data_IF_246416771794
#
_entry.id   IF_246416771794
#
_cell.length_a   1.000
_cell.length_b   1.000
_cell.length_c   1.000
_cell.angle_alpha   90.00
_cell.angle_beta   90.00
_cell.angle_gamma   90.00
#
_symmetry.space_group_name_H-M   'P 1'
#
loop_
_entity.id
_entity.type
_entity.pdbx_description
1 polymer ?
#
# COMPACT_ATOMS: atom_id res chain seq x y z
N UNK A 1 14.52 2.71 12.55
CA UNK A 1 13.62 3.98 12.48
C UNK A 1 13.91 4.78 13.23
N UNK A 2 13.57 6.17 12.73
CA UNK A 2 13.55 7.23 13.36
C UNK A 2 12.44 7.24 15.22
N UNK A 3 13.06 8.46 15.73
CA UNK A 3 12.48 8.58 17.20
C UNK A 3 11.47 9.68 16.81
N UNK A 4 10.76 10.31 17.97
CA UNK A 4 9.57 10.82 17.43
C UNK A 4 9.72 12.34 17.54
N UNK A 5 10.48 12.88 17.75
CA UNK A 5 11.52 13.99 17.47
C UNK A 5 11.68 13.60 15.98
N UNK A 6 12.71 12.99 15.49
CA UNK A 6 12.98 13.02 14.25
C UNK A 6 11.81 13.13 13.59
N UNK A 7 10.81 12.39 13.96
CA UNK A 7 9.90 12.32 12.76
C UNK A 7 8.86 13.78 12.28
N UNK A 8 8.54 14.54 14.10
CA UNK A 8 8.39 15.80 13.47
C UNK A 8 8.70 16.82 12.62
N UNK A 9 10.62 16.41 12.60
CA UNK A 9 11.62 17.02 11.80
C UNK A 9 10.70 16.81 10.58
N UNK A 10 10.90 15.72 10.05
CA UNK A 10 10.92 14.39 8.83
C UNK A 10 10.01 15.75 7.85
N UNK A 11 9.13 15.77 8.35
CA UNK A 11 7.70 16.69 7.72
C UNK A 11 8.39 17.51 6.95
N UNK A 12 9.14 18.62 7.34
CA UNK A 12 10.00 19.82 7.30
C UNK A 12 10.86 19.46 6.42
N UNK A 13 11.20 18.47 5.85
CA UNK A 13 11.91 18.22 4.68
C UNK A 13 11.46 18.05 3.28
N UNK A 14 10.37 17.75 3.11
CA UNK A 14 9.00 17.55 1.77
C UNK A 14 9.19 18.95 1.68
N UNK A 15 9.26 19.77 2.18
CA UNK A 15 8.75 21.26 1.43
C UNK A 15 8.04 21.63 0.41
N UNK A 16 7.17 21.19 0.94
CA UNK A 16 5.52 21.17 0.41
C UNK A 16 4.77 22.22 0.92
N UNK A 17 4.23 23.15 0.52
CA UNK A 17 2.70 24.15 0.31
C UNK A 17 1.37 22.98 0.92
N UNK A 18 1.10 23.38 1.89
CA UNK A 18 -0.32 22.84 2.84
C UNK A 18 -1.05 23.19 1.50
N UNK A 19 -2.46 21.56 2.10
CA UNK A 19 -3.69 21.74 1.16
C UNK A 19 -4.60 21.38 2.10
N UNK A 20 -5.08 22.14 2.91
CA UNK A 20 -6.23 21.64 3.99
C UNK A 20 -7.13 20.90 3.01
N UNK A 21 -7.85 21.21 2.19
CA UNK A 21 -8.92 20.33 1.12
C UNK A 21 -8.87 19.44 0.65
N UNK A 22 -7.57 19.38 -0.01
CA UNK A 22 -7.03 17.99 0.02
C UNK A 22 -6.34 17.14 0.69
N UNK A 23 -5.86 17.65 2.03
CA UNK A 23 -5.56 16.68 3.07
C UNK A 23 -6.86 16.09 3.67
N UNK A 24 -8.10 16.75 3.39
CA UNK A 24 -9.67 16.33 4.08
C UNK A 24 -10.06 15.22 3.39
N UNK A 25 -10.07 15.10 1.79
CA UNK A 25 -10.33 14.00 0.98
C UNK A 25 -9.54 12.95 1.12
N UNK A 26 -7.54 12.84 1.16
CA UNK A 26 -6.88 11.92 1.65
C UNK A 26 -7.08 11.35 2.36
N UNK A 27 -7.60 12.03 3.84
CA UNK A 27 -7.99 11.32 4.81
C UNK A 27 -9.20 10.73 5.19
N UNK A 28 -10.23 10.64 3.53
CA UNK A 28 -11.19 9.71 3.95
C UNK A 28 -10.93 8.79 2.38
N UNK A 29 -9.93 8.65 2.37
CA UNK A 29 -9.38 7.34 1.10
C UNK A 29 -8.99 6.23 2.01
N UNK A 30 -9.51 4.93 0.96
CA UNK A 30 -8.76 3.78 1.68
C UNK A 30 -7.70 3.41 1.26
N UNK A 31 -7.03 2.66 2.29
CA UNK A 31 -5.93 2.01 1.84
C UNK A 31 -6.06 0.50 1.34
N UNK A 32 -4.51 0.44 0.33
CA UNK A 32 -4.98 -0.69 -0.71
C UNK A 32 -3.55 -1.47 -0.55
N UNK A 33 -3.78 -2.78 0.38
CA UNK A 33 -3.14 -3.85 -0.02
C UNK A 33 -3.21 -4.89 -1.46
N UNK A 34 -2.27 -5.09 -2.36
CA UNK A 34 -2.24 -5.42 -3.66
C UNK A 34 -0.95 -6.70 -3.78
N UNK A 35 -2.10 -7.67 -4.18
CA UNK A 35 -1.14 -9.53 -4.51
C UNK A 35 -1.08 -9.14 -5.73
N UNK A 36 -0.44 -9.20 -6.63
CA UNK A 36 -0.06 -9.31 -8.37
C UNK A 36 0.44 -10.72 -8.28
N UNK A 37 -0.62 -11.21 -8.90
CA UNK A 37 -0.68 -12.56 -9.69
C UNK A 37 0.31 -13.08 -10.90
N UNK A 38 1.41 -13.00 -10.84
CA UNK A 38 2.72 -13.86 -11.97
C UNK A 38 1.81 -14.91 -12.31
N UNK A 39 1.48 -15.97 -11.77
CA UNK A 39 0.75 -17.58 -11.83
C UNK A 39 -0.59 -17.68 -11.03
N UNK A 40 -1.85 -18.19 -11.67
CA UNK A 40 -2.55 -18.51 -10.83
C UNK A 40 -2.62 -19.94 -9.84
N UNK A 41 -1.53 -20.97 -10.09
CA UNK A 41 -1.03 -22.11 -9.59
C UNK A 41 -1.04 -21.53 -8.41
N UNK A 42 -1.92 -22.57 -6.88
CA UNK A 42 -1.60 -22.05 -5.94
C UNK A 42 -2.33 -21.01 -5.09
N UNK A 43 -2.98 -20.14 -6.02
CA UNK A 43 -3.39 -18.44 -5.42
C UNK A 43 -4.94 -19.14 -4.59
N UNK A 44 -5.36 -20.11 -4.66
CA UNK A 44 -6.85 -20.83 -4.05
C UNK A 44 -6.22 -20.79 -2.79
N UNK A 45 -5.13 -21.62 -2.08
CA UNK A 45 -4.71 -21.89 -1.14
C UNK A 45 -4.49 -21.02 -0.31
N UNK A 46 -3.28 -19.73 -0.87
CA UNK A 46 -3.20 -18.49 -0.15
C UNK A 46 -4.25 -17.72 0.22
N UNK A 47 -4.93 -17.31 -0.49
CA UNK A 47 -6.33 -16.83 -0.42
C UNK A 47 -6.81 -17.75 0.83
N UNK A 48 -7.32 -19.12 1.02
CA UNK A 48 -8.05 -19.81 1.67
C UNK A 48 -7.29 -19.65 3.01
N UNK A 49 -6.19 -19.38 3.55
CA UNK A 49 -5.06 -19.70 4.54
C UNK A 49 -5.58 -17.58 5.13
N UNK A 50 -5.61 -16.88 4.39
CA UNK A 50 -6.00 -15.13 4.14
C UNK A 50 -7.28 -15.44 4.94
N UNK A 51 -8.07 -15.52 4.15
CA UNK A 51 -9.64 -15.66 4.75
C UNK A 51 -9.94 -16.39 6.05
N UNK A 52 -9.24 -17.61 6.25
CA UNK A 52 -9.29 -18.61 7.32
C UNK A 52 -8.66 -17.82 8.59
N UNK A 53 -7.55 -17.00 8.24
CA UNK A 53 -6.99 -16.28 9.46
C UNK A 53 -7.75 -15.13 10.02
N UNK A 54 -8.51 -14.45 8.70
CA UNK A 54 -9.29 -13.39 9.02
C UNK A 54 -8.22 -12.08 9.17
N UNK A 55 -6.78 -11.68 8.73
CA UNK A 55 -5.54 -11.08 8.89
C UNK A 55 -4.36 -11.29 7.36
N UNK A 56 -4.92 -10.10 6.80
CA UNK A 56 -3.21 -10.00 6.41
C UNK A 56 -2.01 -9.96 7.34
N UNK A 57 -1.25 -10.52 7.05
CA UNK A 57 0.44 -11.37 8.17
C UNK A 57 1.11 -10.57 7.54
N UNK A 58 2.24 -9.84 7.81
CA UNK A 58 3.79 -9.75 7.50
C UNK A 58 4.22 -10.78 7.72
N UNK A 59 5.36 -11.06 6.75
CA UNK A 59 5.62 -12.20 6.04
C UNK A 59 6.67 -12.82 7.64
N UNK A 60 7.27 -12.09 8.47
CA UNK A 60 8.24 -12.01 9.87
C UNK A 60 7.08 -13.23 10.59
N UNK A 61 5.90 -12.66 10.55
CA UNK A 61 5.12 -13.04 11.45
C UNK A 61 3.99 -14.29 10.86
N UNK A 62 4.35 -14.79 9.58
CA UNK A 62 4.15 -16.09 8.92
C UNK A 62 5.00 -17.12 8.92
N UNK A 63 6.40 -16.53 9.77
CA UNK A 63 7.05 -17.73 10.31
C UNK A 63 7.94 -18.45 8.89
N UNK A 64 8.77 -19.30 9.49
CA UNK A 64 9.81 -19.63 8.59
C UNK A 64 9.84 -20.73 7.22
N UNK A 65 8.32 -20.72 6.71
CA UNK A 65 7.73 -21.34 5.68
C UNK A 65 7.15 -20.72 4.96
N UNK A 66 7.15 -19.37 4.85
CA UNK A 66 6.39 -18.14 4.03
C UNK A 66 7.00 -18.35 2.76
N UNK A 67 6.14 -18.76 2.27
CA UNK A 67 5.97 -19.02 0.23
C UNK A 67 6.11 -17.45 0.36
N UNK A 68 7.22 -17.15 -0.91
CA UNK A 68 7.59 -16.08 -1.70
C UNK A 68 6.58 -15.93 -2.89
N UNK A 69 5.30 -16.78 -2.64
CA UNK A 69 4.06 -16.16 -3.75
C UNK A 69 3.38 -14.93 -3.07
N UNK A 70 3.77 -14.64 -1.59
CA UNK A 70 3.33 -14.06 -0.67
C UNK A 70 4.21 -12.30 -0.81
N UNK A 71 4.77 -12.06 -1.82
CA UNK A 71 5.94 -11.12 -1.90
C UNK A 71 6.54 -11.46 -0.98
N UNK A 72 7.42 -12.71 -1.55
CA UNK A 72 8.82 -13.21 -0.97
C UNK A 72 10.04 -11.89 -0.53
N UNK A 73 10.01 -11.90 0.80
CA UNK A 73 11.21 -11.18 1.58
C UNK A 73 12.15 -11.55 0.35
N UNK A 74 13.52 -9.94 -0.10
CA UNK A 74 14.49 -10.35 0.02
C UNK A 74 15.02 -9.98 0.78
N UNK A 75 16.00 -10.72 0.71
CA UNK A 75 16.67 -10.48 2.06
C UNK A 75 17.73 -9.27 2.34
N UNK A 76 17.11 -8.13 1.61
CA UNK A 76 17.31 -6.94 2.17
C UNK A 76 16.60 -6.52 2.80
N UNK A 77 15.17 -7.11 2.85
CA UNK A 77 13.71 -6.86 3.45
C UNK A 77 14.07 -7.08 4.98
N UNK A 78 14.76 -8.31 4.74
CA UNK A 78 14.96 -8.71 6.65
C UNK A 78 16.02 -8.40 7.29
N UNK A 79 16.89 -7.60 6.33
CA UNK A 79 18.25 -6.67 6.91
C UNK A 79 17.50 -5.70 7.67
N UNK A 80 16.03 -4.93 7.12
CA UNK A 80 15.75 -3.88 7.17
C UNK A 80 14.60 -3.78 8.41
N UNK A 81 14.32 -5.23 8.25
CA UNK A 81 13.20 -5.57 9.00
C UNK A 81 12.03 -5.22 8.56
N UNK A 82 11.88 -4.60 7.60
CA UNK A 82 10.48 -4.86 6.42
C UNK A 82 9.96 -5.63 6.49
N UNK A 83 10.16 -7.00 6.37
CA UNK A 83 9.10 -8.52 6.51
C UNK A 83 8.49 -7.91 8.05
N UNK A 84 8.56 -7.14 8.75
CA UNK A 84 7.57 -7.31 9.96
C UNK A 84 6.81 -5.95 9.44
N UNK A 85 6.34 -5.83 8.39
CA UNK A 85 5.42 -4.77 8.30
C UNK A 85 4.46 -5.23 6.71
N UNK A 86 2.96 -4.56 6.67
CA UNK A 86 2.06 -5.22 5.79
C UNK A 86 1.98 -3.64 5.01
N UNK A 87 2.81 -3.44 3.47
CA UNK A 87 2.76 -2.19 2.92
C UNK A 87 1.34 -1.64 2.32
N UNK A 88 0.91 -1.20 2.37
CA UNK A 88 -0.02 -0.03 2.32
C UNK A 88 -0.09 1.14 0.92
N UNK A 89 -0.93 1.13 -0.03
CA UNK A 89 -0.95 2.55 -0.63
C UNK A 89 -2.44 3.14 -0.09
N UNK A 90 -2.14 4.32 -0.44
CA UNK A 90 -3.32 5.52 -0.05
C UNK A 90 -3.89 5.92 -1.53
N UNK A 91 -5.32 5.24 -1.65
CA UNK A 91 -6.20 5.67 -2.66
C UNK A 91 -5.62 5.36 -4.19
N UNK A 92 -5.21 5.76 -5.21
CA UNK A 92 -4.93 5.10 -6.40
C UNK A 92 -3.48 5.44 -6.61
N UNK A 93 -2.77 5.47 -5.93
CA UNK A 93 -0.84 5.52 -5.71
C UNK A 93 -0.77 3.94 -6.44
N UNK A 94 -1.84 3.12 -6.22
CA UNK A 94 -1.35 1.69 -7.06
C UNK A 94 -0.44 1.87 -8.30
N UNK A 95 0.54 1.61 -8.38
CA UNK A 95 1.26 1.31 -9.26
C UNK A 95 0.60 0.59 -10.35
N UNK A 96 -0.15 0.63 -10.90
CA UNK A 96 -1.39 -0.12 -11.10
C UNK A 96 -0.51 -1.26 -12.62
N UNK A 97 0.26 -1.65 -11.91
CA UNK A 97 0.14 -3.69 -12.62
C UNK A 97 -0.91 -4.29 -11.87
N UNK A 98 -2.29 -3.88 -12.02
CA UNK A 98 -2.67 -4.62 -11.12
C UNK A 98 -3.85 -5.50 -12.38
N UNK A 99 -3.39 -6.03 -13.54
CA UNK A 99 -3.91 -6.62 -14.62
C UNK A 99 -4.07 -7.99 -14.03
N UNK A 100 -3.70 -8.48 -13.36
CA UNK A 100 -3.75 -10.08 -12.42
C UNK A 100 -3.88 -9.77 -11.09
N UNK A 101 -4.95 -9.28 -10.09
CA UNK A 101 -4.50 -8.73 -8.59
C UNK A 101 -5.75 -9.36 -8.16
N UNK A 102 -5.25 -9.74 -7.05
CA UNK A 102 -6.49 -9.38 -5.95
C UNK A 102 -6.17 -8.11 -4.52
N UNK A 103 -6.58 -7.62 -4.36
CA UNK A 103 -6.89 -5.73 -3.48
C UNK A 103 -7.28 -5.90 -1.89
N UNK A 104 -7.19 -5.53 -1.04
CA UNK A 104 -7.50 -5.08 -0.08
C UNK A 104 -7.60 -3.63 0.21
N UNK A 105 -8.90 -3.40 0.28
CA UNK A 105 -9.41 -1.93 0.40
C UNK A 105 -9.16 -1.96 1.47
N UNK A 106 -8.93 -1.20 2.99
CA UNK A 106 -9.22 -1.26 4.49
C UNK A 106 -9.56 0.04 4.55
N UNK A 107 -10.54 0.45 5.18
CA UNK A 107 -11.38 1.61 5.52
C UNK A 107 -10.47 2.74 6.20
N UNK A 108 -9.94 4.30 6.29
CA UNK A 108 -9.01 4.92 6.95
C UNK A 108 -9.17 4.64 8.41
N UNK A 109 -10.23 4.36 8.49
CA UNK A 109 -10.52 4.34 10.54
C UNK A 109 -9.43 3.38 11.07
N UNK A 110 -8.97 2.14 10.36
CA UNK A 110 -8.40 0.90 10.77
C UNK A 110 -7.20 1.26 10.90
N UNK A 111 -6.77 2.45 10.17
CA UNK A 111 -5.11 2.89 10.11
C UNK A 111 -4.87 3.97 10.67
N UNK A 112 -5.24 4.92 10.43
CA UNK A 112 -5.38 6.72 10.70
C UNK A 112 -4.79 6.66 12.22
N UNK A 113 -5.42 5.40 13.01
CA UNK A 113 -5.37 5.39 14.62
C UNK A 113 -4.05 4.86 15.05
N UNK A 114 -3.05 4.49 14.32
CA UNK A 114 -2.17 3.50 14.44
C UNK A 114 -1.22 3.98 14.37
N UNK A 115 -0.62 4.34 16.29
CA UNK A 115 0.64 4.91 16.04
C UNK A 115 1.72 4.36 15.66
N UNK A 116 3.17 5.06 15.67
CA UNK A 116 4.19 5.50 14.74
C UNK A 116 4.80 3.95 15.33
N UNK A 117 4.88 3.65 16.13
CA UNK A 117 5.60 1.82 16.92
C UNK A 117 5.06 1.38 16.06
N UNK A 118 3.52 1.00 15.88
CA UNK A 118 3.05 0.14 14.90
C UNK A 118 2.62 0.10 13.72
N UNK A 119 3.54 1.67 13.07
CA UNK A 119 2.60 2.06 11.79
C UNK A 119 2.97 3.51 11.51
N UNK A 120 3.75 3.36 10.18
CA UNK A 120 4.54 4.61 9.85
C UNK A 120 4.07 5.04 8.35
N UNK A 121 4.46 6.12 7.42
CA UNK A 121 4.58 6.57 6.13
C UNK A 121 6.16 6.46 5.96
N UNK A 122 5.92 6.04 4.89
CA UNK A 122 7.50 6.25 3.81
C UNK A 122 7.62 6.53 2.68
N UNK A 123 9.30 6.54 1.73
CA UNK A 123 9.21 6.90 0.32
C UNK A 123 9.65 5.53 0.46
N UNK A 124 9.66 4.37 -0.66
CA UNK A 124 9.82 3.31 -1.31
C UNK A 124 11.54 3.29 -1.16
N UNK A 125 12.36 2.56 -0.32
CA UNK A 125 13.93 2.42 -0.25
C UNK A 125 14.50 2.03 -1.33
N UNK A 126 14.09 1.36 -2.36
CA UNK A 126 14.32 1.32 -3.56
C UNK A 126 14.83 2.53 -4.47
N UNK A 127 14.11 3.81 -3.92
CA UNK A 127 14.60 4.58 -4.65
C UNK A 127 15.76 5.39 -4.04
N UNK A 128 16.53 4.87 -2.82
CA UNK A 128 17.53 5.40 -2.13
C UNK A 128 19.24 4.52 -2.28
N UNK A 129 18.99 4.26 -3.83
CA UNK A 129 20.30 3.31 -3.75
C UNK A 129 21.27 4.37 -3.90
N UNK A 130 22.83 3.68 -3.51
CA UNK A 130 23.91 4.94 -3.78
C UNK A 130 24.74 4.34 -5.13
N UNK A 131 25.08 5.07 -5.31
CA UNK A 131 25.77 5.34 -7.00
C UNK A 131 25.29 4.41 -7.98
N UNK A 132 23.90 4.09 -7.59
CA UNK A 132 23.45 3.06 -9.04
C UNK A 132 23.24 1.70 -8.46
N UNK A 133 24.25 1.02 -7.31
CA UNK A 133 24.43 -0.03 -7.12
C UNK A 133 23.09 -0.79 -5.88
N UNK A 134 22.87 -1.69 -6.45
CA UNK A 134 21.55 -1.82 -6.03
C UNK A 134 21.49 -3.07 -4.47
N UNK A 135 22.83 -3.16 -4.07
CA UNK A 135 23.45 -3.59 -3.04
C UNK A 135 23.70 -2.82 -1.64
N UNK A 136 23.57 -1.42 -1.69
CA UNK A 136 23.90 -0.07 -1.38
C UNK A 136 23.14 0.80 -0.97
N UNK A 137 22.67 1.15 -0.03
CA UNK A 137 21.21 1.76 -0.05
C UNK A 137 21.55 2.98 0.99
N UNK A 138 21.03 4.18 0.75
CA UNK A 138 20.78 5.30 1.64
C UNK A 138 19.87 5.27 2.55
N UNK A 139 20.54 4.67 3.68
CA UNK A 139 19.67 4.48 4.91
C UNK A 139 19.13 5.86 5.32
N UNK A 140 19.93 6.46 5.36
CA UNK A 140 19.79 7.66 6.68
C UNK A 140 18.70 8.57 5.74
N UNK A 141 18.76 9.18 4.41
CA UNK A 141 18.04 9.59 3.54
C UNK A 141 16.49 9.06 3.76
N UNK A 142 16.36 7.34 3.84
CA UNK A 142 14.75 6.85 3.62
C UNK A 142 14.80 6.98 4.90
N UNK A 143 15.56 6.93 6.11
CA UNK A 143 14.72 7.21 7.57
C UNK A 143 13.95 9.11 7.45
N UNK A 144 15.17 9.33 6.61
CA UNK A 144 14.13 10.91 6.35
C UNK A 144 12.97 10.91 5.68
N UNK A 145 12.59 10.00 4.91
CA UNK A 145 11.17 10.01 4.76
C UNK A 145 10.01 9.62 5.62
N UNK A 146 10.40 9.03 6.60
CA UNK A 146 9.76 8.10 7.70
C UNK A 146 8.85 8.98 8.78
N UNK A 147 7.53 9.17 8.57
CA UNK A 147 6.23 10.20 9.49
C UNK A 147 5.27 9.32 9.79
N UNK A 148 4.83 9.58 10.86
CA UNK A 148 3.73 8.97 11.20
C UNK A 148 2.60 9.30 10.50
N UNK A 149 1.38 7.93 10.11
CA UNK A 149 0.79 7.94 9.40
C UNK A 149 -0.12 8.70 8.73
N UNK A 150 -0.75 9.95 9.61
CA UNK A 150 -1.29 10.92 9.72
C UNK A 150 -0.37 12.17 8.85
N UNK A 151 0.60 11.85 9.24
CA UNK A 151 1.48 12.81 8.77
C UNK A 151 2.07 12.51 6.95
N UNK A 152 2.14 11.19 6.78
CA UNK A 152 2.17 11.01 5.33
C UNK A 152 1.28 11.41 4.65
N UNK A 153 -0.32 11.14 4.99
CA UNK A 153 -1.43 11.59 4.25
C UNK A 153 -1.48 13.11 4.06
N UNK A 154 -0.72 13.60 5.15
CA UNK A 154 -0.90 15.39 4.84
C UNK A 154 0.87 15.43 3.26
N UNK A 155 1.94 15.06 3.57
CA UNK A 155 2.33 15.21 2.78
C UNK A 155 1.93 14.43 1.35
N UNK A 156 1.24 13.53 1.54
CA UNK A 156 0.70 13.09 -0.53
C UNK A 156 -0.17 13.67 -0.79
N UNK A 157 -1.20 14.35 0.30
CA UNK A 157 -2.01 15.42 -0.27
C UNK A 157 -1.30 16.77 -0.54
N UNK A 158 -0.57 16.67 -0.05
CA UNK A 158 0.09 18.18 -0.28
C UNK A 158 0.50 17.99 -1.58
N UNK A 159 1.65 16.74 -1.76
CA UNK A 159 2.46 16.77 -2.82
C UNK A 159 1.41 16.61 -4.18
N UNK A 160 0.27 15.90 -4.22
CA UNK A 160 -0.57 15.59 -5.07
C UNK A 160 -1.28 17.10 -5.56
N UNK A 161 -1.44 17.98 -4.02
CA UNK A 161 -2.22 19.59 -4.69
C UNK A 161 -0.90 20.60 -5.75
N UNK A 162 0.25 20.27 -5.30
CA UNK A 162 1.29 20.99 -5.70
C UNK A 162 1.40 20.15 -7.30
N UNK A 163 1.88 18.97 -7.71
CA UNK A 163 2.11 18.57 -9.19
C UNK A 163 0.64 18.19 -9.70
N UNK A 164 -0.20 17.78 -9.64
CA UNK A 164 -1.55 17.65 -10.36
C UNK A 164 -2.30 18.55 -10.11
N UNK A 165 -2.10 19.92 -9.54
CA UNK A 165 -3.10 20.82 -9.19
C UNK A 165 -4.47 21.01 -10.05
N UNK A 166 -3.80 21.03 -11.83
CA UNK A 166 -4.92 21.37 -12.43
C UNK A 166 -5.70 19.78 -12.93
N UNK A 167 -5.42 19.11 -12.76
CA UNK A 167 -6.06 17.85 -13.05
C UNK A 167 -5.94 16.49 -12.02
N UNK A 168 -6.31 16.54 -10.24
CA UNK A 168 -5.78 15.73 -9.29
C UNK A 168 -6.13 14.11 -9.84
N UNK A 169 -7.12 13.83 -10.63
CA UNK A 169 -7.24 12.10 -11.24
C UNK A 169 -5.70 11.93 -12.03
N UNK A 170 -5.45 12.91 -13.02
CA UNK A 170 -4.21 12.47 -13.15
C UNK A 170 -3.07 11.83 -12.60
N UNK A 171 -2.73 12.16 -11.06
CA UNK A 171 -2.24 11.29 -9.55
C UNK A 171 -2.80 9.96 -10.16
N UNK A 172 -3.97 9.21 -9.90
CA UNK A 172 -4.23 7.85 -10.17
C UNK A 172 -4.06 7.20 -11.53
N UNK A 173 -3.24 7.77 -12.60
CA UNK A 173 -2.42 6.86 -13.67
C UNK A 173 -1.40 7.08 -13.74
N UNK A 174 -0.60 8.33 -13.02
CA UNK A 174 0.75 8.71 -13.29
C UNK A 174 1.57 7.75 -12.55
N UNK A 175 2.49 7.48 -14.22
CA UNK A 175 3.68 6.34 -13.93
C UNK A 175 4.98 7.36 -13.35
N UNK A 176 4.90 8.71 -13.50
CA UNK A 176 5.69 9.52 -13.54
C UNK A 176 5.34 10.43 -12.06
N UNK A 177 6.35 9.98 -10.84
CA UNK A 177 6.63 10.83 -9.56
C UNK A 177 7.49 11.66 -9.87
N UNK A 178 7.32 12.98 -9.45
CA UNK A 178 8.65 13.78 -9.53
C UNK A 178 9.22 13.14 -8.37
N UNK A 179 10.76 14.00 -8.37
CA UNK A 179 11.63 14.02 -7.20
C UNK A 179 11.06 15.26 -5.82
N UNK A 180 11.50 14.18 -4.40
CA UNK A 180 10.42 15.03 -3.64
C UNK A 180 11.39 14.99 -2.24
N UNK A 181 12.19 13.98 -1.73
CA UNK A 181 13.01 14.39 -0.81
C UNK A 181 14.73 13.38 -1.72
N UNK A 182 15.65 14.24 -1.73
CA UNK A 182 17.36 14.35 -2.07
C UNK A 182 16.99 13.44 -3.45
N UNK A 183 16.08 14.07 -4.22
CA UNK A 183 16.58 13.55 -5.69
C UNK A 183 16.13 12.54 -5.91
N UNK A 184 15.43 11.81 -4.99
CA UNK A 184 14.69 10.33 -5.08
C UNK A 184 13.43 10.44 -5.29
N UNK A 185 12.73 9.50 -6.47
CA UNK A 185 11.12 9.58 -7.43
C UNK A 185 10.24 8.78 -5.95
N UNK A 186 9.18 10.22 -5.82
CA UNK A 186 8.35 9.75 -5.09
C UNK A 186 7.38 8.61 -5.32
N UNK A 187 8.08 7.68 -4.36
CA UNK A 187 7.23 6.29 -4.37
C UNK A 187 6.77 5.89 -2.67
N UNK A 188 5.35 6.77 -2.02
CA UNK A 188 4.86 7.07 -1.12
C UNK A 188 4.31 5.17 -0.68
N UNK A 189 4.55 4.82 0.64
CA UNK A 189 3.86 3.68 1.12
C UNK A 189 3.41 4.09 2.91
N UNK A 190 2.54 2.68 3.22
CA UNK A 190 2.21 2.98 4.52
C UNK A 190 2.71 1.29 5.07
N UNK A 191 2.96 1.42 5.89
CA UNK A 191 3.89 0.37 6.43
C UNK A 191 3.26 0.10 7.89
N UNK A 192 2.63 -1.24 8.14
CA UNK A 192 1.80 -1.68 9.29
C UNK A 192 2.27 -2.89 10.28
N UNK A 193 2.47 -2.83 11.17
CA UNK A 193 3.33 -3.89 11.71
C UNK A 193 2.60 -5.03 11.78
N UNK A 194 2.81 -6.29 11.77
CA UNK A 194 2.65 -7.87 12.37
C UNK A 194 1.14 -8.12 11.23
N UNK A 195 0.05 -7.46 11.38
CA UNK A 195 -1.14 -8.08 10.91
C UNK A 195 -2.21 -6.93 10.58
N UNK A 196 -3.16 -6.94 9.91
CA UNK A 196 -4.36 -5.81 9.78
C UNK A 196 -5.57 -7.09 9.56
N UNK A 197 -6.22 -6.55 10.62
CA UNK A 197 -8.01 -7.60 10.20
C UNK A 197 -8.27 -7.12 8.65
N UNK A 198 -8.83 -8.11 7.89
CA UNK A 198 -9.80 -7.79 6.68
C UNK A 198 -11.11 -8.29 7.12
N UNK A 199 -11.42 -8.82 8.20
CA UNK A 199 -13.07 -8.87 8.26
C UNK A 199 -14.34 -8.37 9.08
N UNK A 200 -13.44 -7.11 8.64
CA UNK A 200 -14.70 -6.21 8.61
C UNK A 200 -15.66 -5.84 7.84
N UNK A 201 -16.86 -4.97 8.39
CA UNK A 201 -18.12 -5.10 7.28
C UNK A 201 -17.82 -4.12 6.01
N UNK A 202 -16.84 -3.30 6.32
CA UNK A 202 -16.64 -2.23 5.28
C UNK A 202 -15.55 -2.15 4.48
N UNK A 203 -14.63 -2.97 4.70
CA UNK A 203 -13.37 -3.74 4.08
C UNK A 203 -13.68 -4.17 2.84
N UNK A 204 -13.36 -4.02 1.91
CA UNK A 204 -13.72 -4.11 0.25
C UNK A 204 -12.43 -5.37 -0.14
N UNK A 205 -13.15 -6.49 -0.98
CA UNK A 205 -11.81 -7.58 -1.52
C UNK A 205 -12.41 -7.34 -3.37
N UNK A 206 -11.44 -6.40 -3.95
CA UNK A 206 -11.15 -6.64 -5.28
C UNK A 206 -10.26 -7.82 -6.09
N UNK A 207 -10.94 -8.43 -7.04
CA UNK A 207 -10.55 -9.37 -7.78
C UNK A 207 -10.54 -8.70 -9.29
N UNK A 208 -9.15 -8.68 -10.01
CA UNK A 208 -8.96 -7.98 -11.07
C UNK A 208 -8.18 -8.35 -12.22
N UNK A 209 -9.12 -9.37 -13.68
CA UNK A 209 -8.04 -9.76 -14.44
C UNK A 209 -7.73 -11.06 -13.92
N UNK A 210 -8.71 -11.82 -13.41
CA UNK A 210 -8.24 -13.40 -12.92
C UNK A 210 -9.38 -14.15 -13.69
N UNK A 211 -9.10 -15.38 -13.72
CA UNK A 211 -10.01 -16.67 -14.42
C UNK A 211 -11.38 -16.61 -13.99
N UNK A 212 -12.18 -16.85 -14.43
CA UNK A 212 -13.40 -17.46 -14.00
C UNK A 212 -13.60 -18.55 -13.15
N UNK A 213 -12.95 -19.42 -13.35
CA UNK A 213 -12.67 -20.43 -12.40
C UNK A 213 -11.87 -20.40 -10.98
N UNK A 214 -10.53 -19.18 -11.08
CA UNK A 214 -10.47 -18.93 -9.66
C UNK A 214 -11.09 -18.24 -9.04
N UNK A 215 -11.87 -16.73 -9.81
CA UNK A 215 -12.67 -16.30 -9.03
C UNK A 215 -14.08 -16.99 -8.42
N UNK A 216 -14.33 -17.86 -8.86
CA UNK A 216 -15.75 -18.46 -8.05
C UNK A 216 -14.86 -19.08 -6.91
N UNK A 217 -14.10 -20.21 -7.14
CA UNK A 217 -12.86 -20.61 -6.26
C UNK A 217 -12.96 -19.51 -4.82
N UNK A 218 -12.46 -18.17 -5.37
CA UNK A 218 -11.94 -17.47 -4.51
C UNK A 218 -13.55 -16.79 -3.34
N UNK A 219 -14.08 -16.81 -4.11
CA UNK A 219 -15.72 -16.37 -3.77
C UNK A 219 -16.33 -17.30 -2.98
N UNK A 220 -16.35 -19.06 -3.56
CA UNK A 220 -16.79 -19.98 -2.15
C UNK A 220 -16.03 -19.73 -1.29
N UNK A 221 -14.53 -19.82 -1.19
CA UNK A 221 -13.93 -19.18 0.10
C UNK A 221 -14.20 -18.56 0.93
N UNK A 222 -14.48 -17.66 0.04
CA UNK A 222 -15.09 -15.99 0.90
C UNK A 222 -16.37 -16.08 1.97
N UNK A 223 -17.01 -16.72 0.99
CA UNK A 223 -18.24 -17.37 1.59
C UNK A 223 -18.22 -18.02 2.80
N UNK A 224 -17.71 -19.22 2.79
CA UNK A 224 -16.99 -20.37 3.41
C UNK A 224 -16.64 -19.29 5.50
N UNK A 225 -15.75 -18.40 4.81
CA UNK A 225 -15.56 -17.77 6.09
C UNK A 225 -15.75 -16.22 6.36
N UNK A 226 -17.27 -16.26 5.70
CA UNK A 226 -18.05 -15.21 6.24
C UNK A 226 -17.96 -13.78 6.11
N UNK A 227 -17.40 -13.73 4.70
CA UNK A 227 -16.86 -12.22 3.77
C UNK A 227 -18.01 -12.42 3.05
N UNK A 228 -18.19 -11.07 2.66
CA UNK A 228 -19.16 -10.24 1.64
C UNK A 228 -18.12 -10.86 0.27
N UNK A 229 -19.59 -10.93 -0.61
CA UNK A 229 -18.63 -11.65 -1.99
C UNK A 229 -17.78 -10.19 -2.41
N UNK A 230 -16.64 -10.62 -3.57
CA UNK A 230 -15.42 -9.71 -3.79
C UNK A 230 -16.48 -8.74 -5.12
N UNK A 231 -15.62 -7.35 -5.13
CA UNK A 231 -15.92 -7.11 -5.98
C UNK A 231 -15.19 -7.47 -7.38
N UNK A 232 -15.83 -7.83 -8.56
CA UNK A 232 -15.09 -8.16 -9.85
C UNK A 232 -14.83 -6.89 -10.96
N UNK A 233 -13.51 -6.83 -11.49
CA UNK A 233 -13.40 -5.87 -12.60
C UNK A 233 -12.30 -7.25 -13.75
N UNK A 234 -13.09 -7.35 -14.27
CA UNK A 234 -12.48 -7.74 -15.88
C UNK A 234 -11.44 -7.30 -16.03
N UNK A 235 -10.92 -6.05 -16.73
CA UNK A 235 -9.99 -5.53 -16.74
C UNK A 235 -9.07 -4.50 -15.54
N UNK A 236 -7.86 -4.26 -15.94
CA UNK A 236 -7.10 -2.95 -15.38
C UNK A 236 -8.05 -1.70 -15.09
N UNK A 237 -8.45 -1.31 -16.27
CA UNK A 237 -9.42 -0.27 -16.74
C UNK A 237 -10.61 -0.19 -15.93
N UNK A 238 -11.51 -1.44 -16.13
CA UNK A 238 -12.40 -1.23 -14.89
C UNK A 238 -12.01 -1.03 -13.47
N UNK A 239 -11.22 -1.39 -12.99
CA UNK A 239 -10.68 -1.12 -11.92
C UNK A 239 -10.41 0.19 -11.61
N UNK A 240 -9.27 0.73 -12.42
CA UNK A 240 -9.31 2.31 -12.52
C UNK A 240 -10.44 3.21 -12.75
N UNK A 241 -11.38 2.49 -13.08
CA UNK A 241 -12.98 3.39 -13.37
C UNK A 241 -13.68 3.50 -11.87
N UNK A 242 -13.27 2.33 -11.33
CA UNK A 242 -13.89 2.42 -9.69
C UNK A 242 -13.18 3.02 -8.82
N UNK A 243 -11.70 3.20 -8.74
CA UNK A 243 -10.90 4.15 -8.38
C UNK A 243 -11.17 5.60 -8.76
N UNK A 244 -11.45 6.38 -9.80
CA UNK A 244 -11.66 6.91 -10.06
C UNK A 244 -13.18 7.47 -9.69
N UNK A 245 -14.17 6.72 -9.65
CA UNK A 245 -15.73 7.06 -9.16
C UNK A 245 -15.65 6.73 -7.27
N UNK A 246 -14.68 6.22 -7.05
CA UNK A 246 -14.63 6.29 -5.47
C UNK A 246 -13.84 7.33 -4.74
N UNK A 247 -12.63 7.76 -5.26
CA UNK A 247 -11.55 8.67 -4.80
C UNK A 247 -12.42 9.79 -4.64
N UNK A 248 -13.12 10.43 -5.23
CA UNK A 248 -13.80 12.29 -4.40
C UNK A 248 -12.91 13.00 -4.84
N UNK A 249 -11.92 12.70 -5.41
CA UNK A 249 -10.35 13.74 -5.95
C UNK A 249 -10.79 14.57 -6.82
#
# INVERSE_FOLDING_TARGET
MPTKQEILKNQEKFNLKASPEFRKKFRNMGFFHQFVIGSEFGIENTMEEIFKSHYLISLKSQGLNAEGSLAGTLDIDKEMNRDEYIYFRLGAIVNCNCSRSIIFEIPPKYIQSIEYIDGFFCNDIIQYRKNGDFMSFDYQSHKDTILSIKQGIDILADYVASEFNTEPTQYLTSRTYGELHDGAEFSPEFAIKDRVSIHESDVKIHIVGLSKDLTEKINETMKLYDYQSPIIHKTREDFLQYLFSSSSL
#
